data_IF_380414499690
#
_entry.id   IF_380414499690
#
_cell.length_a   1.000
_cell.length_b   1.000
_cell.length_c   1.000
_cell.angle_alpha   90.00
_cell.angle_beta   90.00
_cell.angle_gamma   90.00
#
_symmetry.space_group_name_H-M   'P 1'
#
loop_
_entity.id
_entity.type
_entity.pdbx_description
1 polymer ?
#
# COMPACT_ATOMS: atom_id res chain seq x y z
N UNK A 1 -12.98 6.51 -4.69
CA UNK A 1 -12.33 5.23 -5.53
C UNK A 1 -13.45 4.77 -6.50
N UNK A 2 -12.68 4.17 -7.22
CA UNK A 2 -13.39 4.60 -9.15
C UNK A 2 -13.04 2.71 -9.17
N UNK A 3 -13.78 2.00 -10.16
CA UNK A 3 -14.33 1.26 -10.43
C UNK A 3 -12.84 0.14 -11.68
N UNK A 4 -12.37 1.43 -12.56
CA UNK A 4 -11.87 1.25 -13.34
C UNK A 4 -10.27 2.04 -13.03
N UNK A 5 -9.59 1.41 -12.34
CA UNK A 5 -8.17 2.39 -12.13
C UNK A 5 -6.88 1.73 -12.42
N UNK A 6 -6.15 2.53 -13.01
CA UNK A 6 -4.79 1.98 -13.50
C UNK A 6 -5.13 0.98 -14.31
N UNK A 7 -5.47 0.73 -14.99
CA UNK A 7 -5.88 -0.44 -15.85
C UNK A 7 -6.15 -1.60 -15.61
N UNK A 8 -6.80 -1.67 -14.26
CA UNK A 8 -7.42 -3.20 -13.65
C UNK A 8 -8.65 -2.77 -13.47
N UNK A 9 -9.64 -4.05 -13.25
CA UNK A 9 -11.00 -3.55 -12.92
C UNK A 9 -11.13 -4.04 -10.96
N UNK A 10 -11.87 -2.99 -10.64
CA UNK A 10 -11.51 -3.20 -8.70
C UNK A 10 -13.34 -3.69 -8.75
N UNK A 11 -13.60 -4.93 -8.19
CA UNK A 11 -14.64 -5.31 -7.48
C UNK A 11 -15.11 -4.96 -6.55
N UNK A 12 -16.74 -4.31 -6.47
CA UNK A 12 -17.01 -4.03 -5.22
C UNK A 12 -16.75 -4.36 -3.85
N UNK A 13 -16.38 -5.93 -3.40
CA UNK A 13 -15.49 -6.10 -2.53
C UNK A 13 -14.23 -5.35 -2.38
N UNK A 14 -13.41 -5.61 -3.15
CA UNK A 14 -12.03 -5.08 -3.08
C UNK A 14 -12.29 -3.61 -2.71
N UNK A 15 -13.19 -2.60 -3.13
CA UNK A 15 -13.17 -1.86 -3.09
C UNK A 15 -13.99 -1.30 -1.38
N UNK A 16 -14.95 -1.98 -1.09
CA UNK A 16 -15.30 -2.31 0.54
C UNK A 16 -14.07 -1.96 0.94
N UNK A 17 -13.29 -3.27 1.37
CA UNK A 17 -12.11 -3.93 2.12
C UNK A 17 -11.30 -2.52 2.14
N UNK A 18 -11.02 -2.03 1.43
CA UNK A 18 -10.47 -0.72 1.12
C UNK A 18 -10.80 -0.11 2.09
N UNK A 19 -12.07 0.77 1.85
CA UNK A 19 -12.80 1.70 2.66
C UNK A 19 -12.70 1.67 3.98
N UNK A 20 -12.86 0.50 4.64
CA UNK A 20 -13.05 -0.37 5.98
C UNK A 20 -11.52 -0.26 6.70
N UNK A 21 -10.22 -0.32 5.74
CA UNK A 21 -9.44 -0.78 6.30
C UNK A 21 -8.46 0.77 6.15
N UNK A 22 -8.84 1.68 5.62
CA UNK A 22 -8.06 2.98 5.49
C UNK A 22 -6.96 3.15 4.12
N UNK A 23 -6.94 1.77 3.43
CA UNK A 23 -6.59 1.33 2.58
C UNK A 23 -6.31 2.96 1.01
N UNK A 24 -5.64 3.82 0.87
CA UNK A 24 -5.61 4.52 -0.39
C UNK A 24 -5.56 3.45 -1.65
N UNK A 25 -6.41 3.46 -2.61
CA UNK A 25 -6.47 2.78 -3.93
C UNK A 25 -5.19 2.64 -4.77
N UNK A 26 -4.57 4.27 -4.58
CA UNK A 26 -3.44 4.00 -5.53
C UNK A 26 -2.31 3.16 -4.73
N UNK A 27 -2.20 2.99 -3.12
CA UNK A 27 -1.33 2.13 -2.73
C UNK A 27 -1.64 0.52 -2.87
N UNK A 28 -2.82 0.14 -3.16
CA UNK A 28 -3.00 -0.66 -3.54
C UNK A 28 -2.94 -1.47 -4.78
N UNK A 29 -3.25 -0.36 -6.11
CA UNK A 29 -2.53 -0.52 -7.24
C UNK A 29 -0.88 -0.53 -6.57
N UNK A 30 -0.04 0.53 -6.33
CA UNK A 30 1.15 -0.52 -6.55
C UNK A 30 1.49 -1.59 -6.32
N UNK A 31 0.85 -1.98 -4.96
CA UNK A 31 1.16 -3.57 -4.54
C UNK A 31 0.90 -4.26 -6.13
N UNK A 32 0.18 -4.20 -6.89
CA UNK A 32 -0.57 -4.86 -7.53
C UNK A 32 0.50 -5.10 -8.71
N UNK A 33 0.83 -3.73 -9.03
CA UNK A 33 1.75 -2.88 -9.91
C UNK A 33 3.39 -3.61 -10.30
N UNK A 34 3.58 -3.47 -9.11
CA UNK A 34 4.66 -3.69 -8.48
C UNK A 34 5.06 -3.67 -7.22
N UNK A 35 5.05 -5.44 -7.05
CA UNK A 35 5.35 -6.09 -5.69
C UNK A 35 6.41 -5.81 -5.07
N UNK A 36 6.53 -6.32 -3.75
CA UNK A 36 7.87 -6.88 -3.23
C UNK A 36 7.83 -8.58 -3.61
N UNK A 37 7.07 -8.94 -3.90
CA UNK A 37 6.81 -10.78 -4.18
C UNK A 37 5.08 -10.68 -4.06
N UNK A 38 5.17 -11.96 -4.78
CA UNK A 38 3.91 -12.28 -5.42
C UNK A 38 4.17 -14.02 -5.40
N UNK A 39 2.69 -14.66 -5.27
CA UNK A 39 2.29 -16.26 -4.42
C UNK A 39 1.37 -16.58 -5.44
N UNK A 40 0.84 -17.29 -5.85
CA UNK A 40 -0.54 -17.77 -6.12
C UNK A 40 -1.07 -18.54 -4.76
N UNK A 41 -2.12 -18.17 -5.06
CA UNK A 41 -3.51 -18.15 -4.04
C UNK A 41 -3.69 -20.12 -3.82
N UNK A 42 -3.97 -20.45 -2.99
CA UNK A 42 -4.84 -21.85 -2.95
C UNK A 42 -5.82 -21.80 -4.01
N UNK A 43 -6.79 -20.79 -4.08
CA UNK A 43 -7.67 -20.70 -5.77
C UNK A 43 -6.80 -20.77 -6.90
N UNK A 44 -7.52 -21.64 -7.79
CA UNK A 44 -6.57 -21.82 -8.93
C UNK A 44 -6.81 -20.26 -10.09
N UNK A 45 -6.07 -20.14 -10.44
CA UNK A 45 -5.42 -18.51 -11.63
C UNK A 45 -5.63 -17.42 -10.26
N UNK A 46 -5.70 -17.45 -9.05
CA UNK A 46 -5.57 -16.34 -8.15
C UNK A 46 -4.21 -16.13 -7.81
N UNK A 47 -3.60 -14.71 -8.25
CA UNK A 47 -2.36 -14.33 -7.40
C UNK A 47 -2.45 -13.37 -6.02
N UNK A 48 -1.74 -13.49 -5.51
CA UNK A 48 -1.44 -12.93 -4.00
C UNK A 48 0.10 -12.21 -4.68
N UNK A 49 -0.50 -10.39 -4.22
CA UNK A 49 0.67 -9.78 -4.46
C UNK A 49 1.00 -8.82 -2.81
N UNK A 50 2.16 -9.18 -2.68
CA UNK A 50 2.26 -7.85 -1.45
C UNK A 50 3.25 -7.04 -1.55
N UNK A 51 3.05 -5.63 -0.75
CA UNK A 51 4.25 -4.95 -0.32
C UNK A 51 4.16 -4.40 0.95
N UNK A 52 5.47 -3.43 0.69
CA UNK A 52 5.53 -3.51 2.70
C UNK A 52 5.24 -1.44 2.14
N UNK A 53 4.94 -0.73 3.11
CA UNK A 53 4.98 0.60 2.99
C UNK A 53 4.96 1.12 4.58
N UNK A 54 6.47 1.15 4.81
CA UNK A 54 6.94 1.41 6.64
C UNK A 54 6.39 0.24 7.11
N UNK A 55 5.55 0.57 7.97
CA UNK A 55 5.56 -0.55 8.96
C UNK A 55 4.21 -1.18 8.70
N UNK A 56 3.30 -0.76 7.32
CA UNK A 56 2.51 -1.90 6.82
C UNK A 56 2.46 -2.32 5.73
N UNK A 57 2.27 -4.06 5.91
CA UNK A 57 1.95 -4.77 5.03
C UNK A 57 0.38 -4.64 4.38
N UNK A 58 0.62 -4.59 2.22
CA UNK A 58 -0.87 -4.18 1.97
C UNK A 58 -0.22 -5.76 1.52
N UNK A 59 -1.50 -6.65 0.69
CA UNK A 59 -1.78 -7.57 0.20
C UNK A 59 -2.87 -7.67 -0.94
N UNK A 60 -2.83 -8.14 -2.15
CA UNK A 60 -3.83 -7.42 -2.99
C UNK A 60 -3.90 -9.37 -3.54
N UNK A 61 -5.06 -9.63 -3.59
CA UNK A 61 -5.43 -11.12 -4.64
C UNK A 61 -5.78 -9.86 -5.75
N UNK A 62 -5.72 -10.84 -6.63
CA UNK A 62 -5.76 -10.61 -8.26
C UNK A 62 -6.13 -11.70 -9.07
N UNK A 63 -6.64 -11.64 -9.92
CA UNK A 63 -6.73 -12.79 -10.79
C UNK A 63 -7.28 -12.10 -12.62
N UNK A 64 -7.05 -13.23 -13.26
CA UNK A 64 -7.65 -12.84 -14.89
C UNK A 64 -9.22 -13.16 -15.06
N UNK A 65 -9.42 -12.31 -15.62
CA UNK A 65 -10.65 -12.92 -16.58
C UNK A 65 -10.39 -13.74 -17.70
N UNK A 66 -11.44 -14.60 -18.46
CA UNK A 66 -11.68 -14.80 -19.65
C UNK A 66 -11.10 -14.17 -20.85
N UNK A 67 -11.02 -12.43 -20.55
CA UNK A 67 -11.11 -11.43 -21.93
C UNK A 67 -9.99 -11.34 -21.33
N UNK A 68 -9.12 -11.44 -20.26
CA UNK A 68 -7.38 -11.31 -20.07
C UNK A 68 -6.91 -10.22 -19.19
N UNK A 69 -8.08 -9.28 -18.52
CA UNK A 69 -8.52 -8.29 -17.94
C UNK A 69 -8.04 -8.61 -16.73
N UNK A 70 -7.57 -7.91 -15.84
CA UNK A 70 -7.12 -8.16 -14.01
C UNK A 70 -8.42 -7.49 -13.43
N UNK A 71 -8.74 -8.16 -12.40
CA UNK A 71 -9.71 -8.32 -11.55
C UNK A 71 -8.98 -8.54 -10.51
N UNK A 72 -9.34 -7.15 -9.65
CA UNK A 72 -8.78 -7.10 -8.25
C UNK A 72 -9.74 -7.31 -7.14
N UNK A 73 -9.52 -9.04 -6.63
CA UNK A 73 -10.89 -9.52 -5.62
C UNK A 73 -10.82 -8.90 -4.67
N UNK A 74 -9.89 -8.67 -3.91
CA UNK A 74 -9.60 -8.41 -2.14
C UNK A 74 -8.39 -7.99 -2.30
N UNK A 75 -8.28 -6.93 -1.09
CA UNK A 75 -7.49 -6.17 -0.52
C UNK A 75 -7.34 -6.51 0.89
N UNK A 76 -6.16 -6.35 1.49
CA UNK A 76 -5.68 -6.54 2.71
C UNK A 76 -4.53 -5.54 3.54
N UNK A 77 -4.64 -5.18 4.86
CA UNK A 77 -3.61 -5.00 5.11
C UNK A 77 -2.71 -5.01 6.76
N UNK A 78 -1.89 -6.09 7.10
CA UNK A 78 -1.45 -6.11 8.26
C UNK A 78 -0.25 -5.14 8.98
N UNK A 79 -0.52 -4.83 9.93
CA UNK A 79 0.73 -3.80 11.09
C UNK A 79 1.88 -5.19 10.54
N UNK A 80 3.20 -4.79 10.35
CA UNK A 80 4.58 -5.42 11.16
C UNK A 80 4.91 -4.65 12.12
N UNK A 81 4.84 -5.31 13.51
CA UNK A 81 5.50 -5.24 14.47
C UNK A 81 6.90 -5.78 14.33
N UNK A 82 7.73 -4.86 14.33
CA UNK A 82 9.60 -4.86 14.16
C UNK A 82 9.35 -5.29 16.07
N UNK A 83 9.65 -6.39 16.55
CA UNK A 83 10.95 -6.54 17.09
C UNK A 83 12.19 -6.28 16.51
N UNK A 84 12.29 -4.52 16.25
CA UNK A 84 13.07 -3.73 15.39
C UNK A 84 12.91 -2.15 15.39
N UNK A 85 12.84 -1.67 16.38
CA UNK A 85 13.56 -0.19 16.56
C UNK A 85 12.79 0.40 15.53
N UNK A 86 12.16 1.51 16.04
CA UNK A 86 11.80 2.56 14.86
C UNK A 86 11.64 3.73 15.95
N UNK A 87 13.37 4.47 16.74
CA UNK A 87 12.63 5.73 17.45
C UNK A 87 11.83 6.67 16.28
N UNK A 88 10.98 6.90 16.54
CA UNK A 88 10.62 7.93 16.06
C UNK A 88 11.30 9.29 16.30
N UNK A 89 12.34 9.55 15.32
CA UNK A 89 12.35 10.75 15.32
C UNK A 89 11.78 11.46 14.44
N UNK A 90 11.42 12.27 15.41
CA UNK A 90 10.69 13.57 15.57
C UNK A 90 11.69 14.18 14.44
N UNK A 91 10.80 14.88 13.64
CA UNK A 91 11.77 15.52 12.73
C UNK A 91 11.51 17.17 13.30
N UNK A 92 12.12 17.32 14.34
CA UNK A 92 12.22 18.73 14.80
C UNK A 92 13.46 19.50 14.11
N UNK A 93 12.44 20.36 12.84
CA UNK A 93 13.32 21.67 12.86
C UNK A 93 14.12 21.77 11.97
N UNK A 94 14.80 21.41 11.09
CA UNK A 94 16.41 21.58 10.42
C UNK A 94 16.32 23.26 9.40
N UNK A 95 15.80 23.94 10.32
CA UNK A 95 15.92 25.86 10.01
C UNK A 95 15.79 26.38 11.17
N UNK A 96 16.01 25.97 12.05
CA UNK A 96 16.08 27.29 13.44
C UNK A 96 17.89 26.88 13.89
N UNK A 97 18.66 26.94 13.43
CA UNK A 97 19.98 27.14 14.18
C UNK A 97 20.64 28.28 13.31
N UNK A 98 20.35 28.70 12.22
CA UNK A 98 20.94 29.60 11.47
C UNK A 98 20.61 31.29 11.30
N UNK A 99 19.75 31.46 12.28
CA UNK A 99 18.68 32.59 12.86
C UNK A 99 19.15 33.07 13.94
N UNK A 100 20.30 32.33 14.65
CA UNK A 100 20.69 33.13 16.34
C UNK A 100 21.88 33.61 16.46
N UNK A 101 22.60 33.91 15.25
CA UNK A 101 23.89 34.59 15.47
C UNK A 101 24.03 36.23 15.00
N UNK A 102 22.33 36.71 13.34
CA UNK A 102 22.67 37.86 13.64
C UNK A 102 21.97 39.16 14.34
N UNK A 103 21.58 38.99 15.49
CA UNK A 103 20.40 39.88 16.46
C UNK A 103 20.86 39.72 18.04
N UNK A 104 22.50 39.36 17.92
CA UNK A 104 23.30 40.04 19.29
C UNK A 104 24.09 40.77 18.89
N UNK A 105 23.88 42.53 18.98
CA UNK A 105 24.58 43.24 18.42
C UNK A 105 24.04 44.15 20.09
#
# INVERSE_FOLDING_TARGET
MQRNFGGVIWTNHALTRMRERGIKQGDAWATWRRPDSSRHARAKGNWVYHRTFGNQKIEVVAKKNDKGEWLILSVWSKQISGEGKHELKKSSGGFLSIIKELFSK
#
